data_IF_375025102103
#
_entry.id   IF_375025102103
#
_cell.length_a   1.000
_cell.length_b   1.000
_cell.length_c   1.000
_cell.angle_alpha   90.00
_cell.angle_beta   90.00
_cell.angle_gamma   90.00
#
_symmetry.space_group_name_H-M   'P 1'
#
loop_
_entity.id
_entity.type
_entity.pdbx_description
1 polymer ?
#
# COMPACT_ATOMS: atom_id res chain seq x y z
N UNK A 1 10.78 -19.48 57.19
CA UNK A 1 10.60 -20.19 55.80
C UNK A 1 9.37 -19.42 55.07
N UNK A 2 9.71 -18.69 54.01
CA UNK A 2 9.23 -17.94 53.17
C UNK A 2 8.65 -18.62 52.23
N UNK A 3 7.75 -19.35 52.00
CA UNK A 3 6.97 -20.19 50.84
C UNK A 3 7.06 -19.34 49.74
N UNK A 4 7.60 -19.84 48.79
CA UNK A 4 8.13 -18.98 47.39
C UNK A 4 6.79 -19.80 46.56
N UNK A 5 5.87 -18.90 46.44
CA UNK A 5 4.43 -18.73 45.25
C UNK A 5 5.62 -18.68 44.29
N UNK A 6 5.47 -19.96 43.44
CA UNK A 6 6.23 -20.01 42.15
C UNK A 6 4.76 -19.84 41.16
N UNK A 7 5.40 -18.72 40.37
CA UNK A 7 4.22 -17.88 39.41
C UNK A 7 3.95 -18.80 38.40
N UNK A 8 2.50 -19.02 38.12
CA UNK A 8 2.05 -20.17 37.54
C UNK A 8 2.14 -20.17 36.33
N UNK A 9 2.70 -19.24 35.43
CA UNK A 9 3.01 -19.64 33.97
C UNK A 9 4.38 -19.85 34.37
N UNK A 10 4.64 -21.19 33.46
CA UNK A 10 5.68 -21.65 33.19
C UNK A 10 6.09 -21.44 31.56
N UNK A 11 5.38 -20.82 30.78
CA UNK A 11 5.22 -20.48 29.59
C UNK A 11 5.65 -19.34 29.12
N UNK A 12 6.29 -19.10 27.81
CA UNK A 12 7.13 -17.75 27.46
C UNK A 12 7.63 -17.95 26.20
N UNK A 13 7.21 -16.70 25.55
CA UNK A 13 7.62 -16.87 24.22
C UNK A 13 8.15 -15.02 23.67
N UNK A 14 9.07 -15.37 22.93
CA UNK A 14 9.54 -14.04 22.60
C UNK A 14 8.55 -13.03 21.82
N UNK A 15 8.89 -11.80 21.84
CA UNK A 15 8.00 -10.76 21.82
C UNK A 15 8.04 -10.33 20.51
N UNK A 16 9.28 -10.52 19.71
CA UNK A 16 8.67 -10.58 17.85
C UNK A 16 7.85 -12.12 17.39
N UNK A 17 7.69 -13.04 18.42
CA UNK A 17 6.62 -13.88 18.15
C UNK A 17 5.51 -14.17 18.44
N UNK A 18 6.06 -13.80 19.80
CA UNK A 18 4.32 -13.52 19.85
C UNK A 18 3.47 -12.59 18.89
N UNK A 19 3.98 -11.23 18.63
CA UNK A 19 3.96 -10.30 18.15
C UNK A 19 3.18 -10.59 16.63
N UNK A 20 3.85 -11.83 15.96
CA UNK A 20 3.55 -12.53 15.08
C UNK A 20 2.80 -13.48 14.45
N UNK A 21 2.47 -14.18 15.64
CA UNK A 21 1.39 -15.31 16.03
C UNK A 21 0.23 -15.03 16.28
N UNK A 22 -0.37 -13.75 17.14
CA UNK A 22 -1.19 -13.32 17.62
C UNK A 22 -1.47 -12.48 16.65
N UNK A 23 -0.76 -12.07 15.14
CA UNK A 23 -1.11 -11.56 14.27
C UNK A 23 -1.27 -10.10 14.69
N UNK A 24 -1.07 -9.41 15.56
CA UNK A 24 -0.82 -8.09 15.81
C UNK A 24 0.22 -7.20 15.03
N UNK A 25 1.21 -7.75 14.56
CA UNK A 25 1.88 -7.99 13.67
C UNK A 25 2.16 -9.38 12.44
N UNK A 26 1.78 -9.16 11.02
CA UNK A 26 1.74 -9.79 10.14
C UNK A 26 3.04 -10.86 9.65
N UNK A 27 4.12 -10.21 9.94
CA UNK A 27 5.12 -10.79 9.41
C UNK A 27 6.42 -10.35 10.49
N UNK A 28 7.08 -11.30 11.07
CA UNK A 28 7.91 -11.25 12.19
C UNK A 28 9.10 -10.57 11.77
N UNK A 29 9.27 -9.86 10.74
CA UNK A 29 10.87 -8.66 9.97
C UNK A 29 9.89 -7.44 10.54
N UNK A 30 8.49 -7.17 10.58
CA UNK A 30 8.48 -5.89 11.20
C UNK A 30 7.97 -6.07 12.24
N UNK A 31 7.86 -7.02 13.18
CA UNK A 31 7.80 -7.58 14.76
C UNK A 31 9.02 -6.87 15.31
N UNK A 32 9.92 -7.60 14.37
CA UNK A 32 11.66 -7.24 15.25
C UNK A 32 11.81 -5.81 14.79
N UNK A 33 11.44 -5.36 13.58
CA UNK A 33 11.73 -3.76 13.20
C UNK A 33 10.82 -2.48 13.93
N UNK A 34 9.83 -3.04 14.59
CA UNK A 34 8.73 -2.32 15.22
C UNK A 34 9.26 -2.33 16.97
N UNK A 35 10.19 -3.55 17.32
CA UNK A 35 10.63 -3.68 18.56
C UNK A 35 11.88 -2.39 18.18
N UNK A 36 12.85 -2.75 17.34
CA UNK A 36 13.85 -1.84 17.67
C UNK A 36 14.01 -0.78 17.50
N UNK A 37 12.89 -0.09 16.47
CA UNK A 37 12.51 1.57 16.62
C UNK A 37 11.53 1.81 17.94
N UNK A 38 11.59 1.01 18.77
CA UNK A 38 11.20 1.47 20.03
C UNK A 38 9.54 1.43 20.40
N UNK A 39 8.92 0.87 19.17
CA UNK A 39 7.17 1.30 19.00
C UNK A 39 6.99 0.17 19.81
N UNK A 40 7.32 -0.70 20.84
CA UNK A 40 6.82 -2.14 21.34
C UNK A 40 6.86 -1.71 22.75
N UNK A 41 6.33 -1.80 24.00
CA UNK A 41 6.53 -2.11 24.98
C UNK A 41 5.75 -3.21 25.93
N UNK A 42 6.25 -3.93 26.43
CA UNK A 42 5.84 -4.81 27.50
C UNK A 42 5.86 -4.17 29.31
N UNK A 43 4.40 -4.49 29.77
CA UNK A 43 4.68 -3.54 31.04
C UNK A 43 5.08 -2.69 31.18
N UNK A 44 4.80 -1.45 30.01
CA UNK A 44 5.02 0.13 29.86
C UNK A 44 6.67 0.33 30.02
N UNK A 45 7.62 -0.88 29.20
CA UNK A 45 9.15 -0.98 28.85
C UNK A 45 9.36 -1.04 27.68
N UNK A 46 10.27 -0.95 27.21
CA UNK A 46 10.41 -1.04 25.95
C UNK A 46 10.99 -2.56 25.59
N UNK A 47 10.64 -2.86 24.47
CA UNK A 47 10.71 -4.42 24.57
C UNK A 47 11.41 -4.36 23.18
N UNK A 48 12.62 -5.37 23.52
CA UNK A 48 13.43 -5.71 22.46
C UNK A 48 12.92 -7.19 21.74
N UNK A 49 13.24 -7.53 20.23
CA UNK A 49 12.07 -8.43 19.61
C UNK A 49 12.60 -9.57 20.78
N UNK A 50 13.76 -10.34 21.11
CA UNK A 50 14.11 -11.11 22.19
C UNK A 50 13.18 -11.50 23.80
N UNK A 51 12.41 -10.47 24.14
CA UNK A 51 12.19 -9.90 25.52
C UNK A 51 10.75 -11.14 25.36
N UNK A 52 10.79 -11.88 26.96
CA UNK A 52 10.16 -12.67 27.07
C UNK A 52 8.75 -12.31 27.23
N UNK A 53 7.80 -12.61 26.60
CA UNK A 53 5.88 -12.09 26.92
C UNK A 53 5.39 -13.52 27.87
N UNK A 54 4.59 -13.20 28.70
CA UNK A 54 4.23 -14.38 29.54
C UNK A 54 2.56 -13.67 29.72
N UNK A 55 1.84 -15.18 29.97
CA UNK A 55 0.12 -14.63 30.15
C UNK A 55 0.18 -13.76 31.07
N UNK A 56 -0.46 -12.98 31.29
CA UNK A 56 -0.72 -11.27 32.05
C UNK A 56 0.26 -9.91 31.41
N UNK A 57 0.95 -9.97 30.82
CA UNK A 57 1.72 -9.36 29.98
C UNK A 57 1.04 -8.58 29.55
N UNK A 58 1.00 -7.29 29.66
CA UNK A 58 0.25 -5.88 29.12
C UNK A 58 1.41 -5.55 27.79
N UNK A 59 1.15 -5.42 26.75
CA UNK A 59 2.11 -5.17 25.75
C UNK A 59 1.18 -3.87 24.96
N UNK A 60 1.70 -2.75 24.68
CA UNK A 60 1.37 -1.87 24.16
C UNK A 60 1.90 -1.05 22.83
N UNK A 61 1.24 -1.06 21.39
CA UNK A 61 1.75 -0.99 20.45
C UNK A 61 1.64 0.45 20.16
N UNK A 62 2.58 1.22 19.92
CA UNK A 62 2.35 3.05 19.84
C UNK A 62 3.40 3.17 18.35
N UNK A 63 2.41 2.34 17.50
CA UNK A 63 2.76 2.57 16.03
C UNK A 63 2.69 3.76 15.29
N UNK A 64 2.95 4.20 14.00
CA UNK A 64 2.80 5.35 13.59
C UNK A 64 1.12 5.33 12.75
N UNK A 65 0.98 4.36 12.60
CA UNK A 65 -0.88 3.63 12.46
C UNK A 65 -1.96 3.77 13.95
N UNK A 66 -1.63 4.23 14.69
CA UNK A 66 -2.10 4.13 16.22
C UNK A 66 -1.64 3.47 16.82
N UNK A 67 -2.06 3.57 18.37
CA UNK A 67 -1.84 3.11 19.36
C UNK A 67 -2.63 1.80 19.66
N UNK A 68 -2.23 0.46 20.24
CA UNK A 68 -2.71 -0.34 21.03
C UNK A 68 -2.64 -0.73 22.12
N UNK A 69 -3.35 -1.47 23.33
CA UNK A 69 -2.74 -1.94 24.36
C UNK A 69 -3.77 -3.33 24.43
N UNK A 70 -3.15 -4.40 24.65
CA UNK A 70 -3.10 -5.75 25.03
C UNK A 70 -2.84 -6.58 26.20
N UNK A 71 -3.55 -7.28 26.59
CA UNK A 71 -3.00 -8.36 27.88
C UNK A 71 -2.97 -9.50 27.28
N UNK A 72 -1.95 -10.02 27.50
CA UNK A 72 -2.03 -11.64 26.86
C UNK A 72 -2.83 -12.74 27.81
N UNK A 73 -3.84 -13.53 26.99
CA UNK A 73 -4.02 -14.63 28.12
C UNK A 73 -3.60 -15.81 28.07
N UNK A 74 -2.75 -16.40 26.63
CA UNK A 74 -2.09 -17.84 26.65
C UNK A 74 -0.95 -17.14 25.59
N UNK A 75 0.16 -18.01 25.56
CA UNK A 75 1.33 -17.79 25.06
C UNK A 75 1.48 -19.30 24.33
N UNK A 76 1.54 -19.76 23.14
CA UNK A 76 1.55 -20.93 22.42
C UNK A 76 2.44 -21.54 22.27
N UNK A 77 2.78 -22.80 22.77
CA UNK A 77 4.20 -23.52 22.95
C UNK A 77 4.70 -23.69 21.67
N UNK A 78 4.14 -24.00 20.96
CA UNK A 78 4.47 -24.42 19.18
C UNK A 78 5.04 -23.50 18.12
N UNK A 79 5.59 -23.82 16.72
CA UNK A 79 6.62 -22.82 15.74
C UNK A 79 5.17 -22.00 15.06
N UNK A 80 3.73 -22.54 14.93
CA UNK A 80 3.31 -21.88 14.51
C UNK A 80 1.58 -22.48 15.19
N UNK A 81 0.51 -21.21 14.82
CA UNK A 81 -0.83 -20.91 15.69
C UNK A 81 -1.91 -20.48 14.51
N UNK A 82 -2.75 -21.62 14.62
CA UNK A 82 -3.80 -21.67 13.72
C UNK A 82 -4.65 -20.15 13.67
N UNK A 83 -5.32 -19.72 12.65
CA UNK A 83 -6.08 -18.41 13.22
C UNK A 83 -7.04 -18.15 13.93
N UNK A 84 -7.52 -19.38 14.46
CA UNK A 84 -8.33 -19.62 15.19
C UNK A 84 -8.39 -19.75 16.67
N UNK A 85 -6.79 -20.28 16.63
CA UNK A 85 -6.07 -19.77 18.00
C UNK A 85 -5.48 -18.83 18.10
N UNK A 86 -5.21 -17.25 17.23
CA UNK A 86 -4.35 -16.33 17.30
C UNK A 86 -5.07 -15.61 18.13
N UNK A 87 -6.17 -15.49 17.49
CA UNK A 87 -7.41 -14.49 18.02
C UNK A 87 -8.01 -14.97 19.63
N UNK A 88 -7.06 -16.18 20.12
CA UNK A 88 -7.70 -16.22 21.42
C UNK A 88 -6.29 -16.06 22.82
N UNK A 89 -5.02 -15.49 21.93
CA UNK A 89 -3.98 -15.31 22.78
C UNK A 89 -3.96 -14.22 23.67
N UNK A 90 -4.97 -13.28 23.14
CA UNK A 90 -4.72 -11.69 23.77
C UNK A 90 -6.34 -10.98 24.21
N UNK A 91 -6.42 -10.17 24.95
CA UNK A 91 -7.59 -9.31 24.78
C UNK A 91 -7.15 -8.24 24.77
N UNK A 92 -8.20 -6.83 23.92
CA UNK A 92 -7.59 -5.54 23.92
C UNK A 92 -7.95 -4.63 25.63
N UNK A 93 -6.91 -4.11 25.67
CA UNK A 93 -7.53 -3.61 27.03
C UNK A 93 -7.67 -2.08 27.17
N UNK A 94 -6.65 -1.44 26.15
CA UNK A 94 -6.55 0.05 25.91
C UNK A 94 -7.24 0.23 24.42
N UNK A 95 -8.17 1.62 24.41
CA UNK A 95 -8.66 2.15 23.43
C UNK A 95 -7.62 2.72 22.27
N UNK A 96 -7.84 2.22 21.59
CA UNK A 96 -7.22 2.65 20.20
C UNK A 96 -7.74 4.28 20.55
N UNK A 97 -7.06 4.88 20.84
CA UNK A 97 -6.87 6.56 19.93
C UNK A 97 -7.67 6.41 18.56
N UNK A 98 -8.71 6.74 17.72
CA UNK A 98 -9.55 6.15 16.35
C UNK A 98 -9.76 4.89 16.02
N UNK A 99 -10.42 4.78 15.83
CA UNK A 99 -11.41 3.13 15.53
C UNK A 99 -11.05 1.98 15.12
N UNK A 100 -10.73 1.02 15.63
CA UNK A 100 -10.81 -0.76 15.65
C UNK A 100 -11.50 -1.10 14.24
N UNK A 101 -11.41 -2.47 13.49
CA UNK A 101 -11.21 -3.40 13.95
C UNK A 101 -10.86 -4.06 12.51
N UNK A 102 -10.02 -5.23 12.88
CA UNK A 102 -9.49 -6.26 12.27
C UNK A 102 -8.28 -5.23 11.02
N UNK A 103 -6.92 -4.62 11.24
CA UNK A 103 -6.14 -4.34 10.38
C UNK A 103 -5.77 -5.93 9.46
N UNK A 104 -6.20 -5.82 8.93
CA UNK A 104 -5.83 -6.36 7.30
C UNK A 104 -4.99 -5.33 6.84
N UNK A 105 -3.68 -5.18 7.09
CA UNK A 105 -2.61 -4.87 7.06
C UNK A 105 -2.31 -4.65 5.56
N UNK A 106 -2.93 -5.33 4.31
CA UNK A 106 -2.62 -5.74 2.96
C UNK A 106 -4.07 -5.37 2.37
N UNK A 107 -4.78 -4.78 1.70
CA UNK A 107 -5.32 -4.90 0.72
C UNK A 107 -4.90 -6.28 -0.41
N UNK A 108 -5.38 -7.36 -0.93
CA UNK A 108 -4.87 -7.57 -1.91
C UNK A 108 -5.67 -7.34 -3.10
N UNK A 109 -4.31 -7.93 -4.22
CA UNK A 109 -4.81 -6.90 -5.85
C UNK A 109 -6.63 -7.39 -6.05
N UNK A 110 -6.76 -8.73 -6.31
CA UNK A 110 -8.33 -8.87 -6.18
C UNK A 110 -9.60 -8.18 -5.32
N UNK A 111 -9.35 -7.65 -3.75
CA UNK A 111 -9.42 -7.36 -3.24
C UNK A 111 -9.76 -5.31 -3.55
N UNK A 112 -8.81 -4.87 -3.62
CA UNK A 112 -8.40 -3.71 -4.34
C UNK A 112 -9.30 -3.48 -5.66
N UNK A 113 -9.29 -4.51 -6.39
CA UNK A 113 -9.79 -4.64 -7.97
C UNK A 113 -11.24 -4.60 -7.80
N UNK A 114 -11.96 -5.32 -6.92
CA UNK A 114 -13.21 -5.70 -6.59
C UNK A 114 -13.84 -4.15 -6.13
N UNK A 115 -12.93 -3.77 -5.03
CA UNK A 115 -13.12 -2.27 -4.45
C UNK A 115 -13.34 -1.00 -5.83
N UNK A 116 -12.64 -0.98 -6.21
CA UNK A 116 -12.68 0.27 -7.82
C UNK A 116 -13.55 -0.19 -8.58
N UNK A 117 -14.03 -1.55 -8.93
CA UNK A 117 -15.25 -1.46 -9.62
C UNK A 117 -16.61 -1.48 -9.32
N UNK A 118 -16.56 -1.92 -7.91
CA UNK A 118 -17.62 -1.57 -7.27
C UNK A 118 -18.09 0.02 -6.70
N UNK A 119 -16.81 0.73 -6.55
CA UNK A 119 -16.90 1.84 -6.19
C UNK A 119 -17.08 3.47 -7.49
N UNK A 120 -16.19 2.92 -8.17
CA UNK A 120 -15.93 3.91 -9.51
C UNK A 120 -17.10 3.74 -11.69
N UNK A 121 -17.85 4.19 -11.04
CA UNK A 121 -19.04 4.53 -12.06
C UNK A 121 -18.53 3.86 -13.44
N UNK A 122 -17.43 5.09 -13.62
CA UNK A 122 -16.80 5.27 -15.09
C UNK A 122 -15.80 3.92 -15.28
N UNK A 123 -16.02 2.87 -16.11
CA UNK A 123 -15.50 2.36 -16.87
C UNK A 123 -14.24 2.07 -17.84
N UNK A 124 -13.74 3.69 -17.83
CA UNK A 124 -12.31 3.92 -18.70
C UNK A 124 -11.54 4.44 -17.24
N UNK A 125 -12.09 4.71 -16.17
CA UNK A 125 -11.24 5.45 -15.19
C UNK A 125 -10.84 4.00 -14.20
N UNK A 126 -11.90 3.07 -14.56
CA UNK A 126 -11.59 1.72 -13.70
C UNK A 126 -10.35 0.85 -14.29
N UNK A 127 -10.22 1.21 -15.76
CA UNK A 127 -9.59 0.96 -17.06
C UNK A 127 -8.08 1.77 -16.86
N UNK A 128 -8.08 2.88 -16.51
CA UNK A 128 -6.78 3.77 -16.32
C UNK A 128 -6.42 3.40 -14.99
N UNK A 129 -6.84 3.49 -13.69
CA UNK A 129 -6.68 2.59 -12.89
C UNK A 129 -5.86 1.60 -12.80
N UNK A 130 -6.11 -0.13 -13.33
CA UNK A 130 -5.46 -1.20 -14.02
C UNK A 130 -4.14 -0.94 -14.89
N UNK A 131 -4.35 -0.26 -15.75
CA UNK A 131 -3.05 0.47 -16.32
C UNK A 131 -2.15 1.48 -14.98
N UNK A 132 -2.67 2.12 -14.30
CA UNK A 132 -1.45 3.11 -13.10
C UNK A 132 -0.71 2.01 -12.56
N UNK A 133 -1.81 0.38 -11.92
CA UNK A 133 -1.13 -0.47 -11.20
C UNK A 133 -0.22 -1.24 -11.94
N UNK A 134 -0.46 -1.25 -13.07
CA UNK A 134 0.48 -2.13 -13.72
C UNK A 134 2.07 -1.72 -14.46
N UNK A 135 2.16 -0.38 -14.54
CA UNK A 135 2.88 0.61 -14.67
C UNK A 135 3.68 0.32 -13.05
N UNK A 136 2.87 1.18 -12.24
CA UNK A 136 3.22 1.08 -10.83
C UNK A 136 4.50 -0.51 -10.30
N UNK A 137 3.64 -1.95 -10.36
CA UNK A 137 3.98 -3.01 -10.32
C UNK A 137 5.41 -2.93 -11.17
N UNK A 138 5.78 -2.48 -12.58
CA UNK A 138 7.13 -2.83 -13.42
C UNK A 138 7.86 -1.43 -12.67
N UNK A 139 7.81 -0.62 -12.39
CA UNK A 139 7.95 0.37 -11.68
C UNK A 139 9.09 -0.49 -10.51
N UNK A 140 8.06 -1.08 -9.71
CA UNK A 140 8.85 -1.51 -8.08
C UNK A 140 9.78 -2.48 -8.46
N UNK A 141 9.56 -3.44 -9.64
CA UNK A 141 10.44 -4.56 -10.16
C UNK A 141 11.30 -4.23 -10.87
N UNK A 142 11.56 -3.34 -11.61
CA UNK A 142 12.67 -2.29 -12.07
C UNK A 142 13.91 -2.17 -10.45
N UNK A 143 12.85 -1.09 -9.61
CA UNK A 143 14.32 -0.62 -8.62
C UNK A 143 13.56 -1.49 -7.24
N UNK A 144 13.77 -2.95 -7.55
CA UNK A 144 13.45 -3.88 -6.72
C UNK A 144 13.02 -3.09 -5.23
N UNK A 145 11.69 -2.66 -5.38
CA UNK A 145 10.58 -2.55 -3.96
C UNK A 145 9.71 -3.76 -4.35
N UNK A 146 9.02 -3.54 -3.26
CA UNK A 146 7.67 -4.38 -3.06
C UNK A 146 6.50 -4.56 -4.23
N UNK A 147 6.24 -5.59 -5.41
CA UNK A 147 5.54 -4.98 -6.34
C UNK A 147 3.87 -4.60 -6.17
N UNK A 148 3.82 -5.83 -4.74
CA UNK A 148 2.41 -5.56 -4.58
C UNK A 148 2.04 -4.20 -4.04
N UNK A 149 2.76 -3.92 -3.01
CA UNK A 149 2.39 -2.87 -2.32
C UNK A 149 2.17 -1.34 -3.52
N UNK A 150 3.26 -1.38 -4.64
CA UNK A 150 2.83 -0.29 -5.68
C UNK A 150 1.67 -0.73 -6.47
N UNK A 151 1.47 -1.59 -6.70
CA UNK A 151 0.34 -2.23 -7.72
C UNK A 151 -0.98 -1.68 -6.60
N UNK A 152 -1.00 -1.63 -5.44
CA UNK A 152 -2.72 -0.76 -4.79
C UNK A 152 -1.89 -0.06 -4.97
N UNK A 153 -1.08 1.16 -4.86
CA UNK A 153 -1.32 2.75 -4.98
C UNK A 153 -1.48 3.11 -6.29
N UNK A 154 -1.01 2.35 -7.50
CA UNK A 154 -1.59 2.65 -8.63
C UNK A 154 -3.24 2.48 -8.90
N UNK A 155 -3.86 1.12 -8.15
CA UNK A 155 -5.05 0.76 -8.37
C UNK A 155 -5.97 1.78 -7.68
N UNK A 156 -5.67 2.45 -6.44
CA UNK A 156 -6.42 2.97 -5.57
C UNK A 156 -6.53 4.86 -5.48
N UNK A 157 -5.54 5.03 -6.30
CA UNK A 157 -5.15 6.57 -6.22
C UNK A 157 -6.18 7.36 -6.34
N UNK A 158 -7.32 6.94 -7.81
CA UNK A 158 -8.28 7.81 -8.20
C UNK A 158 -9.98 7.67 -7.17
N UNK A 159 -9.57 6.55 -6.46
CA UNK A 159 -11.07 6.11 -5.90
C UNK A 159 -12.02 6.93 -5.06
N UNK A 160 -11.58 8.13 -5.64
CA UNK A 160 -12.66 9.58 -5.00
C UNK A 160 -13.16 10.19 -5.67
N UNK A 161 -12.40 9.80 -7.20
CA UNK A 161 -12.60 11.18 -8.74
C UNK A 161 -14.07 11.34 -8.52
N UNK A 162 -15.00 10.04 -8.13
CA UNK A 162 -17.04 10.12 -8.13
C UNK A 162 -17.21 10.95 -7.56
N UNK A 163 -16.14 11.33 -6.26
CA UNK A 163 -17.25 12.12 -5.55
C UNK A 163 -16.78 13.66 -5.52
N UNK A 164 -15.29 13.52 -5.89
CA UNK A 164 -14.59 14.87 -5.83
C UNK A 164 -14.88 15.54 -7.11
N UNK A 165 -15.38 14.86 -8.53
CA UNK A 165 -15.45 15.54 -9.39
C UNK A 165 -15.85 17.11 -10.24
N UNK A 166 -16.75 17.41 -8.70
CA UNK A 166 -16.83 18.93 -8.40
C UNK A 166 -16.09 19.47 -7.59
N UNK A 167 -15.49 19.21 -6.72
CA UNK A 167 -14.47 19.76 -6.18
C UNK A 167 -13.17 19.19 -6.13
N UNK A 168 -12.37 19.37 -7.14
CA UNK A 168 -11.08 18.84 -7.29
C UNK A 168 -10.11 18.88 -6.25
N UNK A 169 -10.15 19.33 -5.37
CA UNK A 169 -9.47 19.94 -4.20
C UNK A 169 -9.03 19.17 -3.03
N UNK A 170 -10.38 18.25 -2.76
CA UNK A 170 -10.65 17.52 -2.18
C UNK A 170 -10.21 15.68 -2.79
N UNK A 171 -9.68 15.71 -4.27
CA UNK A 171 -9.40 14.72 -4.47
C UNK A 171 -7.94 13.71 -3.90
N UNK A 172 -7.84 12.96 -3.68
CA UNK A 172 -6.59 12.14 -2.73
C UNK A 172 -6.96 12.39 -1.53
N UNK A 173 -7.04 13.30 -0.68
CA UNK A 173 -7.67 13.68 0.48
C UNK A 173 -9.30 12.32 0.76
N UNK A 174 -10.36 12.28 0.02
CA UNK A 174 -11.34 11.86 0.39
C UNK A 174 -10.69 10.13 0.74
N UNK A 175 -10.06 10.13 -1.59
CA UNK A 175 -9.64 8.54 -1.55
C UNK A 175 -8.89 8.21 -0.14
N UNK A 176 -7.89 8.99 0.61
CA UNK A 176 -7.23 8.74 1.77
C UNK A 176 -8.09 8.32 3.17
N UNK A 177 -9.11 9.06 3.02
CA UNK A 177 -10.11 8.90 4.54
C UNK A 177 -10.99 7.60 3.68
N UNK A 178 -11.55 7.41 2.61
CA UNK A 178 -12.10 6.24 2.48
C UNK A 178 -11.53 4.82 2.69
N UNK A 179 -9.91 4.57 2.34
CA UNK A 179 -9.31 3.89 2.61
C UNK A 179 -8.76 3.57 4.13
N UNK A 180 -8.71 4.82 4.78
CA UNK A 180 -9.04 4.30 6.33
C UNK A 180 -10.29 4.24 6.70
N UNK A 181 -11.48 4.90 6.90
CA UNK A 181 -12.32 4.40 7.02
C UNK A 181 -12.64 2.66 6.94
N UNK A 182 -12.02 2.07 6.32
CA UNK A 182 -12.15 0.67 5.20
C UNK A 182 -11.27 -0.23 5.98
N UNK A 183 -10.35 0.39 6.88
CA UNK A 183 -9.21 -0.40 7.70
C UNK A 183 -8.19 -0.45 7.30
N UNK A 184 -7.59 0.34 5.80
CA UNK A 184 -6.48 -0.05 4.88
C UNK A 184 -5.39 0.66 5.70
N UNK A 185 -4.24 0.65 5.78
CA UNK A 185 -3.37 0.93 7.08
C UNK A 185 -2.20 0.66 6.80
N UNK A 186 -1.50 1.04 5.37
CA UNK A 186 -0.60 1.05 4.33
C UNK A 186 -0.19 2.70 4.38
N UNK A 187 0.48 3.33 5.30
CA UNK A 187 1.02 4.47 4.93
C UNK A 187 1.67 5.37 3.88
N UNK A 188 2.36 4.49 3.48
CA UNK A 188 3.38 4.63 1.63
C UNK A 188 2.28 4.83 0.79
N UNK A 189 1.36 4.10 1.15
CA UNK A 189 0.43 3.72 -0.25
C UNK A 189 -0.30 4.94 0.21
N UNK A 190 -1.12 5.02 1.09
CA UNK A 190 -1.56 6.38 1.26
C UNK A 190 -0.74 7.86 1.11
N UNK A 191 0.36 8.28 1.80
CA UNK A 191 1.14 8.64 1.46
C UNK A 191 1.19 9.53 -0.17
N UNK A 192 1.53 8.57 -0.86
CA UNK A 192 1.76 8.33 -2.46
C UNK A 192 0.20 8.39 -2.79
N UNK A 193 -1.02 8.30 -2.25
CA UNK A 193 -2.43 9.13 -2.93
C UNK A 193 -2.38 10.57 -2.81
N UNK A 194 -1.76 10.87 -1.50
CA UNK A 194 -1.82 12.15 -1.12
C UNK A 194 -1.12 13.13 -2.53
N UNK A 195 0.04 12.64 -2.37
CA UNK A 195 1.16 13.54 -3.08
C UNK A 195 0.81 13.19 -4.80
N UNK A 196 0.21 12.16 -5.26
CA UNK A 196 0.11 12.28 -6.98
C UNK A 196 -1.18 12.99 -6.75
N UNK A 197 -1.90 13.68 -5.88
CA UNK A 197 -3.10 14.81 -5.78
C UNK A 197 -2.73 16.55 -5.25
N UNK A 198 -1.81 16.28 -5.02
CA UNK A 198 -0.25 17.33 -4.73
C UNK A 198 -0.84 17.88 -3.31
N UNK A 199 -1.41 17.32 -2.73
CA UNK A 199 -1.83 17.31 -0.98
C UNK A 199 -0.65 17.75 -0.50
N UNK A 200 0.83 17.00 -0.95
CA UNK A 200 2.07 17.14 -0.11
C UNK A 200 2.87 16.90 -1.47
N UNK A 201 4.12 17.79 -0.41
CA UNK A 201 5.40 17.44 -1.42
C UNK A 201 5.50 15.99 -1.88
N UNK A 202 6.81 15.68 -2.90
CA UNK A 202 7.00 13.91 -3.58
C UNK A 202 8.22 13.89 -2.75
N UNK A 203 8.12 13.25 -1.44
CA UNK A 203 9.63 12.56 -0.45
C UNK A 203 10.24 11.05 -1.24
N UNK A 204 9.02 10.38 -1.35
CA UNK A 204 9.25 8.71 -1.63
C UNK A 204 9.54 8.70 -3.01
N UNK A 205 10.06 7.39 -3.43
CA UNK A 205 10.35 6.55 -4.71
C UNK A 205 8.70 5.87 -5.14
N UNK A 206 8.19 5.76 -4.07
CA UNK A 206 6.49 5.45 -4.59
C UNK A 206 5.64 6.57 -5.06
N UNK A 207 6.00 7.83 -4.28
CA UNK A 207 5.12 8.96 -4.43
C UNK A 207 6.01 9.68 -5.67
N UNK A 208 7.04 9.47 -6.17
CA UNK A 208 7.42 10.29 -7.46
C UNK A 208 7.02 9.40 -8.32
N UNK A 209 6.82 8.15 -8.04
CA UNK A 209 6.46 7.29 -9.74
C UNK A 209 4.94 7.40 -9.62
N UNK A 210 4.30 7.06 -9.29
CA UNK A 210 2.89 7.49 -8.75
C UNK A 210 2.19 9.01 -9.38
N UNK A 211 3.41 9.74 -9.39
CA UNK A 211 3.03 11.09 -10.26
C UNK A 211 3.40 11.33 -11.42
N UNK A 212 4.42 10.30 -11.41
CA UNK A 212 5.32 10.32 -13.36
C UNK A 212 4.09 9.31 -13.73
N UNK A 213 3.89 8.27 -13.22
CA UNK A 213 3.32 7.16 -13.76
C UNK A 213 1.21 7.36 -14.02
N UNK A 214 1.07 8.32 -13.34
CA UNK A 214 -0.33 8.55 -13.79
C UNK A 214 -1.11 9.30 -15.05
N UNK A 215 -0.23 10.63 -15.24
CA UNK A 215 -0.62 10.97 -16.78
C UNK A 215 0.18 10.35 -18.13
N UNK A 216 1.37 9.04 -17.45
CA UNK A 216 1.65 8.61 -18.33
C UNK A 216 0.93 7.63 -19.09
N UNK A 217 -0.28 6.45 -18.49
CA UNK A 217 -1.09 6.15 -18.70
C UNK A 217 -2.36 6.34 -19.85
N UNK A 218 -2.93 7.61 -19.60
CA UNK A 218 -3.78 8.27 -20.19
C UNK A 218 -3.09 8.48 -21.46
N UNK A 219 -1.60 9.32 -21.70
CA UNK A 219 -1.03 9.32 -22.71
C UNK A 219 -0.58 7.84 -23.71
N UNK A 220 -0.31 7.02 -22.81
CA UNK A 220 -0.26 5.52 -24.34
C UNK A 220 -1.63 5.54 -24.33
N UNK A 221 -2.83 5.38 -23.66
CA UNK A 221 -3.90 5.36 -24.10
C UNK A 221 -4.40 5.82 -25.40
N UNK A 222 -4.38 7.47 -25.31
CA UNK A 222 -4.83 8.07 -26.65
C UNK A 222 -3.60 7.52 -27.45
N UNK A 223 -2.20 7.38 -27.24
CA UNK A 223 -1.59 6.29 -28.52
C UNK A 223 -2.09 5.90 -29.28
N UNK A 224 -2.84 4.35 -28.47
CA UNK A 224 -3.81 3.46 -29.09
C UNK A 224 -4.65 3.81 -29.68
N UNK A 225 -5.57 4.78 -29.12
CA UNK A 225 -7.00 5.19 -29.66
C UNK A 225 -6.65 5.69 -31.54
N UNK A 226 -5.14 6.86 -31.44
CA UNK A 226 -5.09 7.29 -32.18
C UNK A 226 -4.39 6.25 -33.62
N UNK A 227 -3.83 5.45 -32.96
CA UNK A 227 -3.10 4.18 -33.92
C UNK A 227 -3.92 3.64 -34.88
N UNK A 228 -3.70 3.31 -35.83
CA UNK A 228 -4.55 2.56 -37.03
C UNK A 228 -5.09 1.26 -36.00
N UNK A 229 -4.55 0.29 -35.80
CA UNK A 229 -4.54 -0.69 -35.00
C UNK A 229 -5.35 -0.58 -33.57
N UNK A 230 -5.77 0.55 -33.17
CA UNK A 230 -6.45 0.59 -31.99
C UNK A 230 -5.71 -0.54 -30.57
N UNK A 231 -4.61 -0.60 -30.83
CA UNK A 231 -4.17 -1.40 -29.56
C UNK A 231 -2.84 -1.20 -29.31
N UNK A 232 -2.37 -1.58 -28.48
CA UNK A 232 -1.42 -1.33 -27.54
C UNK A 232 -0.09 -2.47 -27.97
N UNK A 233 -0.56 -3.29 -28.79
CA UNK A 233 0.44 -4.11 -29.70
C UNK A 233 1.21 -3.85 -30.97
N UNK A 234 0.56 -2.30 -31.29
CA UNK A 234 0.75 -1.72 -32.30
C UNK A 234 1.42 -0.30 -32.13
N UNK A 235 2.04 -0.33 -30.76
CA UNK A 235 2.70 0.90 -30.64
C UNK A 235 4.12 0.33 -30.42
N UNK A 236 4.91 1.50 -30.97
CA UNK A 236 6.49 1.45 -30.73
C UNK A 236 6.94 2.69 -29.90
N UNK A 237 8.07 3.14 -29.36
CA UNK A 237 8.83 4.43 -28.53
C UNK A 237 8.52 5.14 -29.50
N UNK A 238 9.28 5.12 -30.59
CA UNK A 238 9.06 6.03 -31.35
C UNK A 238 7.79 6.94 -31.83
N UNK A 239 6.88 6.00 -32.20
CA UNK A 239 5.62 6.46 -32.38
C UNK A 239 5.05 7.66 -31.05
N UNK A 240 5.79 6.93 -30.07
CA UNK A 240 5.14 7.29 -28.75
C UNK A 240 6.10 8.80 -28.45
N UNK A 241 7.48 8.98 -28.53
CA UNK A 241 7.90 10.19 -28.68
C UNK A 241 7.44 11.04 -29.97
N UNK A 242 7.11 10.86 -30.87
CA UNK A 242 6.44 11.56 -31.36
C UNK A 242 5.19 12.49 -31.35
N UNK A 243 4.40 11.73 -31.01
CA UNK A 243 3.09 11.76 -29.79
C UNK A 243 3.61 13.25 -28.47
N UNK A 244 4.38 12.40 -27.95
CA UNK A 244 4.94 13.15 -26.80
C UNK A 244 5.74 14.63 -27.09
N UNK A 245 5.82 14.77 -28.10
CA UNK A 245 6.31 16.48 -28.56
C UNK A 245 5.28 16.98 -29.20
N UNK A 246 4.09 16.15 -29.00
CA UNK A 246 2.94 16.91 -30.07
C UNK A 246 1.94 17.56 -28.66
N UNK A 247 1.88 18.75 -27.76
CA UNK A 247 1.54 19.74 -26.80
C UNK A 247 0.33 19.26 -26.67
N UNK A 248 -0.76 19.59 -27.58
CA UNK A 248 -1.86 19.50 -27.68
C UNK A 248 -2.55 18.43 -27.48
N UNK A 249 -1.73 17.22 -28.48
CA UNK A 249 -2.40 15.69 -28.22
C UNK A 249 -2.08 15.12 -26.36
N UNK A 250 -3.03 14.47 -26.35
CA UNK A 250 -3.34 14.51 -25.10
C UNK A 250 -3.33 15.11 -23.78
N UNK A 251 -3.74 16.27 -24.36
CA UNK A 251 -3.74 17.96 -23.23
C UNK A 251 -4.05 17.82 -21.60
N UNK A 252 -4.51 16.24 -21.37
CA UNK A 252 -4.50 16.26 -19.70
C UNK A 252 -3.50 15.62 -18.83
N UNK A 253 -2.66 14.94 -20.09
CA UNK A 253 -1.37 14.11 -19.83
C UNK A 253 -0.27 14.90 -19.55
N UNK A 254 -0.28 15.35 -18.58
CA UNK A 254 1.10 16.48 -18.44
C UNK A 254 2.56 15.87 -18.53
N UNK A 255 2.84 16.26 -19.38
CA UNK A 255 4.38 16.34 -20.05
C UNK A 255 5.40 16.72 -18.42
N UNK A 256 5.31 17.54 -18.32
CA UNK A 256 6.01 17.64 -16.92
C UNK A 256 6.35 16.60 -15.55
N UNK A 257 4.96 16.20 -15.59
CA UNK A 257 5.33 15.05 -14.76
C UNK A 257 5.49 13.74 -15.02
N UNK A 258 5.43 13.47 -16.79
CA UNK A 258 5.90 12.17 -17.34
C UNK A 258 7.49 12.25 -17.09
N UNK A 259 8.05 13.60 -17.57
CA UNK A 259 9.15 13.61 -16.92
C UNK A 259 10.08 13.48 -15.89
N UNK A 260 9.27 13.54 -14.96
CA UNK A 260 9.76 13.79 -13.85
C UNK A 260 10.49 12.24 -13.19
N UNK A 261 9.89 11.16 -13.96
CA UNK A 261 11.02 9.79 -14.07
C UNK A 261 12.11 9.93 -13.74
N UNK A 262 12.47 11.42 -14.40
CA UNK A 262 14.71 11.10 -14.26
C UNK A 262 14.90 11.79 -12.53
N UNK A 263 13.82 12.01 -11.87
CA UNK A 263 14.32 11.88 -10.59
C UNK A 263 14.29 10.59 -9.77
N UNK A 264 13.87 9.24 -10.52
CA UNK A 264 13.81 8.24 -10.25
C UNK A 264 15.13 7.16 -10.77
N UNK A 265 15.90 8.01 -11.48
CA UNK A 265 17.13 7.70 -12.63
C UNK A 265 16.93 7.07 -13.91
N UNK A 266 15.69 6.81 -14.38
CA UNK A 266 15.19 7.08 -15.34
C UNK A 266 15.44 7.82 -16.45
N UNK A 267 15.64 7.83 -17.85
CA UNK A 267 15.13 8.34 -19.26
C UNK A 267 13.79 8.11 -19.58
N UNK A 268 13.35 9.75 -19.98
CA UNK A 268 12.21 9.60 -20.47
C UNK A 268 11.81 7.78 -21.19
N UNK A 269 12.50 8.08 -22.47
CA UNK A 269 12.66 6.58 -23.19
C UNK A 269 12.32 5.37 -22.18
N UNK A 270 13.60 5.09 -21.69
CA UNK A 270 13.05 3.79 -20.65
C UNK A 270 11.57 3.59 -19.92
N UNK A 271 11.40 5.01 -19.20
CA UNK A 271 9.86 5.11 -18.65
C UNK A 271 8.78 4.96 -19.76
N UNK A 272 8.81 5.39 -20.36
CA UNK A 272 7.82 4.91 -21.82
C UNK A 272 7.78 3.54 -21.82
N UNK A 273 8.85 3.24 -22.35
CA UNK A 273 9.03 1.74 -22.85
C UNK A 273 8.24 1.23 -21.43
N UNK A 274 9.15 1.02 -20.26
CA UNK A 274 8.19 0.50 -19.16
C UNK A 274 7.35 0.29 -18.94
N UNK A 275 6.54 1.56 -19.06
CA UNK A 275 4.50 1.66 -19.12
C UNK A 275 4.00 1.05 -20.45
N UNK A 276 4.71 1.30 -21.38
CA UNK A 276 3.73 0.57 -22.63
C UNK A 276 3.84 -0.92 -22.46
N UNK A 277 5.23 -1.89 -21.95
CA UNK A 277 5.68 -3.02 -22.16
C UNK A 277 4.73 -3.64 -20.86
N UNK A 278 4.17 -2.42 -19.65
CA UNK A 278 3.80 -3.05 -18.64
C UNK A 278 2.39 -2.79 -19.02
N UNK A 279 1.41 -1.97 -19.67
CA UNK A 279 0.26 -1.92 -20.00
C UNK A 279 0.28 -2.88 -21.03
N UNK A 280 0.87 -3.48 -21.93
CA UNK A 280 0.37 -4.48 -23.25
C UNK A 280 0.66 -6.11 -21.82
N UNK A 281 0.67 -5.80 -20.49
CA UNK A 281 0.71 -7.43 -19.78
C UNK A 281 -1.28 -7.05 -19.24
N UNK A 282 -1.77 -6.02 -18.89
CA UNK A 282 -2.98 -6.07 -19.13
C UNK A 282 -3.45 -5.46 -20.15
N UNK A 283 -3.60 -5.88 -21.01
CA UNK A 283 -4.14 -4.97 -22.70
C UNK A 283 -5.25 -6.20 -22.45
N UNK A 284 -5.65 -6.75 -22.49
CA UNK A 284 -7.23 -7.80 -22.53
C UNK A 284 -8.16 -6.73 -21.05
N UNK A 285 -7.71 -6.68 -19.85
CA UNK A 285 -8.31 -5.70 -18.99
C UNK A 285 -8.51 -4.17 -19.44
N UNK A 286 -7.64 -3.83 -20.22
CA UNK A 286 -8.14 -2.49 -20.46
C UNK A 286 -8.92 -2.45 -22.26
N UNK A 287 -9.33 -3.40 -22.70
CA UNK A 287 -9.56 -3.41 -24.54
C UNK A 287 -8.95 -2.76 -24.89
N UNK A 288 -7.57 -3.04 -25.53
CA UNK A 288 -6.67 -2.30 -26.26
C UNK A 288 -6.41 -3.34 -26.88
#
# INVERSE_FOLDING_TARGET
MLLGIASPYKLKVRADKFLQVSRLIKQRRYAKEACDRGYVFINGKRAKPSEEVRPGDRITLDLPSGRVEVEVLEVPEGKSVSKEKSAKLYRVIGMPSAPSSLYNISMTRDQALALIKSSVPNKNLVKHMIACAACMRAMALRHGYDPDRWELAGLLHDLDVAETSEDFAKHGIVAVQRLRAMGFGDEEVLNAILAHAEKKPLETPMERALYAVDPTTGFIVACALMHPTKTLAGLDLEFLKKRFKERRFAAGASREQMASCESLGMSLDEFLTLCLEAMRGVAPELGL
#
